data_IF_589588932456
#
_entry.id   IF_589588932456
#
_cell.length_a   1.000
_cell.length_b   1.000
_cell.length_c   1.000
_cell.angle_alpha   90.00
_cell.angle_beta   90.00
_cell.angle_gamma   90.00
#
_symmetry.space_group_name_H-M   'P 1'
#
loop_
_entity.id
_entity.type
_entity.pdbx_description
1 polymer ?
#
# COMPACT_ATOMS: atom_id res chain seq x y z
N UNK A 1 -16.34 -34.05 29.95
CA UNK A 1 -16.90 -33.72 28.34
C UNK A 1 -17.18 -32.51 28.16
N UNK A 2 -17.19 -31.82 27.67
CA UNK A 2 -17.40 -30.57 26.62
C UNK A 2 -16.19 -30.70 25.27
N UNK A 3 -16.63 -31.14 23.96
CA UNK A 3 -15.96 -31.10 22.82
C UNK A 3 -16.34 -29.84 22.33
N UNK A 4 -15.61 -28.86 22.64
CA UNK A 4 -15.60 -27.79 22.01
C UNK A 4 -15.11 -27.76 20.13
N UNK A 5 -15.90 -27.61 19.58
CA UNK A 5 -15.62 -27.69 17.74
C UNK A 5 -15.19 -26.96 17.20
N UNK A 6 -13.49 -27.02 17.37
CA UNK A 6 -12.80 -25.80 16.13
C UNK A 6 -13.54 -25.41 14.83
N UNK A 7 -14.57 -24.49 14.82
CA UNK A 7 -14.90 -24.01 13.16
C UNK A 7 -13.51 -23.88 12.16
N UNK A 8 -13.66 -24.41 11.49
CA UNK A 8 -12.43 -24.06 10.00
C UNK A 8 -13.02 -23.15 9.65
N UNK A 9 -11.40 -21.92 9.62
CA UNK A 9 -11.56 -21.05 9.28
C UNK A 9 -11.20 -20.92 7.93
N UNK A 10 -12.60 -20.52 6.99
CA UNK A 10 -13.08 -20.33 5.73
C UNK A 10 -11.85 -19.99 4.80
N UNK A 11 -11.17 -20.78 3.97
CA UNK A 11 -10.24 -20.44 2.71
C UNK A 11 -10.61 -19.13 1.81
N UNK A 12 -9.68 -17.75 2.44
CA UNK A 12 -10.34 -16.55 2.00
C UNK A 12 -9.56 -16.78 0.71
N UNK A 13 -10.23 -16.67 -0.68
CA UNK A 13 -9.65 -16.90 -1.92
C UNK A 13 -8.71 -15.01 -1.96
N UNK A 14 -7.93 -15.29 -2.44
CA UNK A 14 -6.94 -14.23 -2.74
C UNK A 14 -7.27 -12.92 -3.53
N UNK A 15 -8.61 -13.03 -4.43
CA UNK A 15 -9.52 -12.12 -5.04
C UNK A 15 -9.66 -11.05 -4.11
N UNK A 16 -9.98 -10.99 -2.93
CA UNK A 16 -11.27 -10.35 -2.15
C UNK A 16 -10.15 -9.00 -1.47
N UNK A 17 -8.95 -9.20 -1.25
CA UNK A 17 -8.21 -8.44 -0.53
C UNK A 17 -7.79 -7.28 -0.97
N UNK A 18 -8.78 -6.54 -2.13
CA UNK A 18 -8.31 -5.48 -2.41
C UNK A 18 -9.86 -4.44 -1.67
N UNK A 19 -10.53 -5.17 -1.31
CA UNK A 19 -11.94 -4.58 -0.69
C UNK A 19 -11.55 -3.92 0.91
N UNK A 20 -10.62 -4.43 1.45
CA UNK A 20 -10.25 -3.91 2.83
C UNK A 20 -9.32 -2.73 2.78
N UNK A 21 -9.49 -2.48 4.33
CA UNK A 21 -8.68 -1.33 4.87
C UNK A 21 -7.11 -2.24 4.84
N UNK A 22 -5.61 -1.16 4.94
CA UNK A 22 -4.51 -1.48 4.89
C UNK A 22 -4.02 -3.02 5.76
N UNK A 23 -4.82 -2.33 7.22
CA UNK A 23 -4.57 -3.22 8.69
C UNK A 23 -5.42 -4.38 8.58
N UNK A 24 -6.33 -4.69 7.77
CA UNK A 24 -6.89 -5.48 7.18
C UNK A 24 -6.21 -6.76 6.57
N UNK A 25 -5.75 -6.30 5.22
CA UNK A 25 -4.55 -6.91 4.60
C UNK A 25 -3.34 -7.27 4.77
N UNK A 26 -2.72 -6.52 5.81
CA UNK A 26 -1.87 -6.88 6.42
C UNK A 26 -1.66 -7.82 7.89
N UNK A 27 -2.99 -7.82 8.37
CA UNK A 27 -3.17 -9.08 9.31
C UNK A 27 -3.61 -10.10 8.40
N UNK A 28 -4.23 -10.23 7.38
CA UNK A 28 -4.06 -11.38 6.45
C UNK A 28 -3.49 -12.15 6.01
N UNK A 29 -2.75 -11.15 5.55
CA UNK A 29 -1.03 -11.82 5.16
C UNK A 29 0.02 -12.81 6.56
N UNK A 30 0.31 -11.79 7.58
CA UNK A 30 0.26 -12.16 8.56
C UNK A 30 0.00 -13.83 9.31
N UNK A 31 -1.17 -13.86 9.19
CA UNK A 31 -2.02 -15.20 9.64
C UNK A 31 -1.46 -16.35 8.72
N UNK A 32 -1.58 -15.90 7.48
CA UNK A 32 -0.85 -16.40 6.40
C UNK A 32 0.38 -17.41 6.42
N UNK A 33 1.30 -16.65 7.28
CA UNK A 33 2.90 -16.71 7.20
C UNK A 33 3.07 -17.28 8.62
N UNK A 34 2.22 -16.58 9.47
CA UNK A 34 2.42 -17.17 10.91
C UNK A 34 1.22 -17.97 11.46
N UNK A 35 1.05 -19.38 11.12
CA UNK A 35 -0.42 -20.08 11.36
C UNK A 35 -0.26 -20.65 12.86
N UNK A 36 0.68 -20.55 13.36
CA UNK A 36 1.22 -21.25 14.66
C UNK A 36 0.82 -20.00 15.70
N UNK A 37 0.98 -18.62 15.42
CA UNK A 37 1.04 -17.25 16.29
C UNK A 37 -0.75 -17.04 16.19
N UNK A 38 -0.97 -16.46 17.75
CA UNK A 38 -1.86 -15.77 17.75
C UNK A 38 -1.48 -14.25 17.53
N UNK A 39 -1.97 -13.75 17.06
CA UNK A 39 -1.71 -12.08 16.42
C UNK A 39 -3.19 -11.53 17.06
N UNK A 40 -3.01 -10.38 17.85
CA UNK A 40 -3.73 -9.51 18.26
C UNK A 40 -3.78 -8.52 17.97
N UNK A 41 -4.06 -7.16 17.68
CA UNK A 41 -3.71 -5.72 17.52
C UNK A 41 -3.36 -5.34 18.73
N UNK A 42 -3.04 -4.11 19.44
CA UNK A 42 -2.18 -3.08 20.37
C UNK A 42 -2.84 -2.08 20.24
N UNK A 43 -3.37 -1.43 20.97
CA UNK A 43 -3.39 -0.01 20.67
C UNK A 43 -2.53 0.88 21.64
N UNK A 44 -1.67 1.41 21.47
CA UNK A 44 -0.88 2.46 21.93
C UNK A 44 -1.80 3.15 22.85
N UNK A 45 -1.20 3.29 24.32
CA UNK A 45 -2.15 4.59 24.82
C UNK A 45 -1.92 5.66 24.35
N UNK A 46 -0.72 6.10 23.69
CA UNK A 46 -0.02 7.42 23.41
C UNK A 46 0.56 7.46 22.10
N UNK A 47 -0.08 8.19 21.34
CA UNK A 47 0.61 8.73 19.65
C UNK A 47 1.56 7.79 19.56
N UNK A 48 2.16 7.12 18.47
CA UNK A 48 2.88 6.29 18.13
C UNK A 48 3.07 7.09 16.27
N UNK A 49 4.22 7.10 15.96
CA UNK A 49 5.12 7.29 14.58
C UNK A 49 4.55 6.21 13.57
N UNK A 50 4.42 4.98 13.96
CA UNK A 50 3.86 4.31 13.05
C UNK A 50 2.30 3.78 13.16
N UNK A 51 2.19 2.68 11.71
CA UNK A 51 0.11 2.93 11.20
C UNK A 51 0.02 1.51 12.47
N UNK A 52 0.51 0.44 13.02
CA UNK A 52 -0.10 -0.69 13.65
C UNK A 52 0.96 -1.17 14.33
N UNK A 53 0.21 -1.50 15.47
CA UNK A 53 0.91 -2.53 16.46
C UNK A 53 0.45 -4.02 16.32
N UNK A 54 0.78 -4.83 16.13
CA UNK A 54 0.51 -6.01 16.48
C UNK A 54 1.59 -6.80 17.20
N UNK A 55 0.20 -7.58 18.22
CA UNK A 55 1.28 -8.33 19.53
C UNK A 55 1.17 -10.00 18.94
N UNK A 56 2.33 -10.75 18.56
CA UNK A 56 2.31 -11.84 18.75
C UNK A 56 2.57 -12.47 19.43
N UNK A 57 1.58 -13.96 19.88
CA UNK A 57 1.95 -14.98 20.46
C UNK A 57 2.17 -16.72 20.08
N UNK A 58 3.27 -16.78 20.49
CA UNK A 58 3.47 -18.55 20.55
C UNK A 58 3.91 -19.08 21.90
N UNK A 59 3.38 -19.96 22.08
CA UNK A 59 4.11 -20.94 23.65
C UNK A 59 5.10 -19.25 24.04
N UNK A 60 6.19 -19.36 24.58
CA UNK A 60 6.55 -18.40 25.21
C UNK A 60 7.02 -17.15 24.48
N UNK A 61 7.01 -17.29 23.43
CA UNK A 61 7.55 -16.26 22.30
C UNK A 61 6.38 -15.23 22.44
N UNK A 62 6.55 -13.96 22.64
CA UNK A 62 5.85 -12.86 22.76
C UNK A 62 6.33 -11.76 21.83
N UNK A 63 6.10 -11.35 20.89
CA UNK A 63 6.87 -10.31 20.21
C UNK A 63 5.74 -9.21 19.94
N UNK A 64 6.50 -7.74 19.38
CA UNK A 64 5.00 -6.45 19.22
C UNK A 64 5.87 -6.37 17.56
N UNK A 65 5.08 -6.37 16.89
CA UNK A 65 5.25 -6.41 15.24
C UNK A 65 5.07 -4.80 14.94
N UNK A 66 5.73 -3.73 15.30
CA UNK A 66 5.69 -2.27 15.01
C UNK A 66 5.46 -2.21 13.38
N UNK A 67 4.38 -1.98 12.83
CA UNK A 67 4.05 -2.18 11.28
C UNK A 67 4.02 -0.81 10.46
N UNK A 68 4.68 -0.10 9.43
CA UNK A 68 4.34 0.72 9.10
C UNK A 68 4.08 0.31 7.49
N UNK A 69 2.98 0.76 7.54
CA UNK A 69 2.70 0.37 6.10
C UNK A 69 2.29 1.79 4.55
N UNK A 70 2.88 1.24 3.54
CA UNK A 70 3.44 2.26 2.36
C UNK A 70 2.20 2.00 1.37
N UNK A 71 1.71 2.25 0.63
CA UNK A 71 0.93 2.38 -0.61
C UNK A 71 1.47 2.16 -1.48
N UNK A 72 3.12 2.28 -1.58
CA UNK A 72 3.73 2.48 -2.63
C UNK A 72 5.63 1.76 -1.76
N UNK A 73 5.62 0.53 -1.98
CA UNK A 73 6.76 0.01 -1.70
C UNK A 73 8.11 0.34 -2.42
N UNK A 74 8.19 0.99 -3.04
CA UNK A 74 9.65 1.57 -3.55
C UNK A 74 10.60 2.32 -2.53
N UNK A 75 12.29 1.98 -2.79
CA UNK A 75 12.79 2.48 -1.58
C UNK A 75 13.20 3.46 -1.10
N UNK A 76 12.75 4.35 -1.70
CA UNK A 76 12.44 6.05 -1.11
C UNK A 76 11.42 6.08 -0.29
N UNK A 77 10.30 5.68 -0.11
CA UNK A 77 9.27 5.37 0.73
C UNK A 77 10.05 4.42 1.80
N UNK A 78 10.31 3.79 1.39
CA UNK A 78 10.78 2.57 2.52
C UNK A 78 11.92 2.85 3.49
N UNK A 79 12.23 3.53 3.08
CA UNK A 79 13.79 4.42 3.41
C UNK A 79 13.33 5.27 4.86
N UNK A 80 12.17 5.96 4.50
CA UNK A 80 11.57 6.35 5.58
C UNK A 80 11.00 5.67 6.79
N UNK A 81 9.97 4.85 6.36
CA UNK A 81 9.39 3.59 7.28
C UNK A 81 10.45 3.15 7.63
N UNK A 82 11.41 2.71 7.31
CA UNK A 82 12.49 2.40 8.32
C UNK A 82 13.51 2.66 9.42
N UNK A 83 13.28 4.52 9.38
CA UNK A 83 13.97 5.55 10.11
C UNK A 83 12.74 5.13 11.38
N UNK A 84 11.55 5.64 10.95
CA UNK A 84 10.36 5.37 12.12
C UNK A 84 10.28 4.23 12.88
N UNK A 85 10.40 3.31 12.29
CA UNK A 85 10.58 2.10 12.61
C UNK A 85 11.62 1.36 14.18
N UNK A 86 12.75 2.07 13.46
CA UNK A 86 13.69 1.80 14.20
C UNK A 86 14.11 2.57 15.38
N UNK A 87 13.49 3.57 15.38
CA UNK A 87 12.91 4.75 16.73
C UNK A 87 12.35 3.93 17.68
N UNK A 88 10.55 3.48 17.28
CA UNK A 88 10.14 2.47 17.82
C UNK A 88 11.04 1.59 18.39
N UNK A 89 11.73 0.52 18.02
CA UNK A 89 12.03 -0.60 18.40
C UNK A 89 13.54 -0.35 19.43
N UNK A 90 14.71 0.79 19.22
CA UNK A 90 14.65 1.27 20.47
C UNK A 90 14.20 1.47 22.12
N UNK A 91 12.63 1.72 21.84
CA UNK A 91 12.11 1.39 23.09
C UNK A 91 11.87 0.09 23.62
N UNK A 92 12.00 -0.82 23.26
CA UNK A 92 11.99 -2.26 24.24
C UNK A 92 12.32 -3.60 22.96
N UNK A 93 13.22 -4.16 23.27
CA UNK A 93 14.10 -5.82 22.54
C UNK A 93 12.99 -6.46 22.73
N UNK A 94 11.36 -6.22 22.51
CA UNK A 94 10.18 -6.96 22.36
C UNK A 94 9.85 -6.54 21.08
N UNK A 95 10.04 -5.21 21.05
CA UNK A 95 9.76 -4.94 19.43
C UNK A 95 10.44 -5.28 17.83
N UNK A 96 9.55 -5.48 17.08
CA UNK A 96 10.00 -5.92 15.78
C UNK A 96 9.42 -5.00 14.71
N UNK A 97 10.25 -4.05 13.93
CA UNK A 97 10.25 -3.44 13.01
C UNK A 97 9.72 -4.13 11.39
N UNK A 98 8.53 -4.05 11.39
CA UNK A 98 7.48 -4.51 9.83
C UNK A 98 7.38 -3.29 9.23
N UNK A 99 7.88 -3.40 7.77
CA UNK A 99 6.98 -2.84 6.49
C UNK A 99 6.27 -3.48 6.13
N UNK A 100 5.46 -2.97 6.01
CA UNK A 100 3.93 -3.77 4.79
C UNK A 100 3.92 -2.77 3.61
N UNK A 101 3.66 -3.19 2.46
CA UNK A 101 3.11 -2.82 1.45
C UNK A 101 2.45 -3.51 0.19
N UNK A 102 1.70 -3.00 -0.64
CA UNK A 102 0.79 -3.91 -1.94
C UNK A 102 1.73 -4.95 -2.28
N UNK A 103 2.66 -4.23 -2.75
CA UNK A 103 4.60 -4.99 -3.46
C UNK A 103 5.76 -4.00 -3.42
N UNK A 104 6.50 -4.70 -2.90
CA UNK A 104 8.42 -4.22 -2.74
C UNK A 104 8.77 -4.99 -3.48
N UNK A 105 9.52 -4.26 -4.45
CA UNK A 105 10.37 -5.29 -5.66
C UNK A 105 11.82 -5.30 -5.06
N UNK A 106 12.91 -5.97 -5.81
CA UNK A 106 13.74 -6.58 -5.56
C UNK A 106 14.84 -5.70 -4.50
N UNK A 107 14.77 -4.40 -5.16
CA UNK A 107 15.75 -3.18 -4.10
C UNK A 107 15.28 -2.72 -2.81
N UNK A 108 14.00 -3.21 -2.93
CA UNK A 108 13.29 -2.07 -1.65
C UNK A 108 13.34 -3.60 -0.18
N UNK A 109 13.00 -5.04 -0.86
CA UNK A 109 13.39 -6.11 -0.10
C UNK A 109 15.21 -5.94 0.02
N UNK A 110 16.04 -5.87 -0.66
CA UNK A 110 17.50 -5.59 -0.38
C UNK A 110 17.56 -4.90 0.91
N UNK A 111 17.17 -3.40 0.98
CA UNK A 111 16.94 -2.41 2.33
C UNK A 111 17.09 -2.69 2.81
N UNK A 112 15.51 -3.11 3.33
CA UNK A 112 14.79 -3.72 4.34
C UNK A 112 15.31 -4.90 4.80
N UNK A 113 16.26 -5.66 4.20
CA UNK A 113 17.11 -6.91 5.36
C UNK A 113 18.46 -5.87 5.73
N UNK A 114 18.94 -5.30 4.98
CA UNK A 114 20.40 -4.69 5.02
C UNK A 114 20.30 -3.42 6.68
N UNK A 115 19.28 -3.23 6.62
CA UNK A 115 18.62 -2.39 7.83
C UNK A 115 17.98 -3.18 8.72
N UNK A 116 18.12 -4.77 8.95
CA UNK A 116 17.27 -5.41 9.78
C UNK A 116 15.84 -4.85 9.91
N UNK A 117 15.01 -5.05 9.40
CA UNK A 117 13.55 -4.55 8.68
C UNK A 117 13.01 -5.90 8.43
N UNK A 118 11.79 -6.57 9.00
CA UNK A 118 11.17 -7.65 8.33
C UNK A 118 10.18 -6.58 7.20
N UNK A 119 9.79 -7.47 6.45
CA UNK A 119 8.60 -6.63 5.14
C UNK A 119 8.04 -7.50 4.66
N UNK A 120 6.69 -7.62 4.68
CA UNK A 120 5.29 -8.17 3.83
C UNK A 120 5.05 -7.21 2.83
N UNK A 121 4.31 -8.32 1.62
CA UNK A 121 3.35 -7.77 0.77
C UNK A 121 2.45 -8.32 0.43
N UNK A 122 0.93 -8.17 -0.58
CA UNK A 122 0.36 -8.25 -1.01
C UNK A 122 -0.06 -9.54 -1.65
N UNK A 123 1.52 -9.40 -2.35
CA UNK A 123 2.24 -10.39 -3.53
C UNK A 123 2.50 -11.73 -2.99
N UNK A 124 2.96 -12.22 -1.68
CA UNK A 124 3.71 -12.94 -1.13
C UNK A 124 4.97 -12.63 -1.04
N UNK A 125 5.81 -11.51 -0.75
CA UNK A 125 6.96 -11.47 -0.79
C UNK A 125 7.05 -11.57 1.06
N UNK A 126 7.89 -11.98 1.32
CA UNK A 126 7.54 -11.96 2.94
C UNK A 126 9.71 -12.41 3.59
N UNK A 127 9.52 -11.39 4.49
CA UNK A 127 11.26 -11.61 5.21
C UNK A 127 10.82 -11.00 7.10
N UNK A 128 10.84 -12.47 7.56
CA UNK A 128 11.06 -12.04 9.51
C UNK A 128 11.56 -13.07 9.73
N UNK A 129 12.44 -12.46 10.62
CA UNK A 129 13.55 -13.02 11.42
C UNK A 129 13.27 -12.41 13.31
N UNK A 130 13.21 -13.43 13.79
CA UNK A 130 13.07 -13.09 15.11
C UNK A 130 13.08 -14.55 15.95
N UNK A 131 13.45 -14.86 17.61
CA UNK A 131 13.43 -15.70 17.90
C UNK A 131 13.35 -17.01 17.44
N UNK A 132 13.78 -17.73 16.90
CA UNK A 132 14.20 -19.10 16.05
C UNK A 132 13.26 -18.53 14.84
N UNK A 133 12.66 -17.95 14.53
CA UNK A 133 11.39 -17.52 14.17
C UNK A 133 12.18 -17.03 12.15
N UNK A 134 12.04 -18.15 11.03
CA UNK A 134 12.99 -17.34 10.21
C UNK A 134 11.88 -17.77 8.56
N UNK A 135 11.50 -16.46 7.94
CA UNK A 135 10.47 -16.57 6.52
C UNK A 135 11.32 -15.89 5.60
N UNK A 136 11.50 -16.62 4.63
CA UNK A 136 12.33 -15.97 3.66
C UNK A 136 11.59 -16.67 2.65
N UNK A 137 10.16 -15.53 2.06
CA UNK A 137 8.98 -16.04 1.21
C UNK A 137 9.53 -15.27 -0.17
N UNK A 138 9.89 -15.56 -1.37
CA UNK A 138 9.86 -14.55 -2.87
C UNK A 138 8.52 -15.64 -3.37
N UNK A 139 7.88 -14.93 -3.79
CA UNK A 139 6.65 -14.87 -4.72
C UNK A 139 6.80 -14.93 -6.26
N UNK A 140 6.54 -15.64 -7.36
CA UNK A 140 7.00 -15.08 -8.39
C UNK A 140 5.66 -14.60 -8.93
N UNK A 141 4.30 -14.27 -8.01
CA UNK A 141 3.40 -13.22 -8.34
C UNK A 141 4.32 -11.66 -8.97
N UNK A 142 3.76 -11.27 -9.60
CA UNK A 142 3.97 -9.61 -10.06
C UNK A 142 2.98 -8.90 -9.77
N UNK A 143 3.29 -7.89 -9.27
CA UNK A 143 2.35 -6.75 -8.93
C UNK A 143 1.01 -6.68 -10.04
N UNK A 144 0.04 -6.83 -9.51
CA UNK A 144 -0.99 -5.90 -10.57
C UNK A 144 -0.96 -5.42 -11.31
N UNK A 145 -1.19 -5.47 -12.75
CA UNK A 145 -1.48 -4.30 -13.80
C UNK A 145 -2.01 -2.70 -13.32
N UNK A 146 -2.87 -2.90 -12.86
CA UNK A 146 -3.49 -1.70 -12.45
C UNK A 146 -2.42 -0.54 -11.38
N UNK A 147 -1.59 -0.98 -10.35
CA UNK A 147 -0.83 -0.30 -9.74
C UNK A 147 0.76 -0.11 -10.63
N UNK A 148 1.19 -0.80 -11.64
CA UNK A 148 1.75 -0.23 -12.46
C UNK A 148 1.33 1.11 -13.64
N UNK A 149 -0.21 1.07 -13.70
CA UNK A 149 -1.02 2.00 -13.69
C UNK A 149 -1.22 2.96 -13.04
N UNK A 150 -1.17 3.30 -12.22
CA UNK A 150 -1.75 4.06 -11.09
C UNK A 150 -0.23 4.84 -10.84
N UNK A 151 1.07 4.53 -11.05
CA UNK A 151 2.19 5.24 -11.22
C UNK A 151 2.65 6.12 -12.34
N UNK A 152 1.78 5.46 -13.42
CA UNK A 152 1.93 6.57 -14.99
C UNK A 152 0.60 7.62 -15.00
N UNK A 153 -0.24 7.25 -13.67
CA UNK A 153 -1.44 8.38 -13.67
C UNK A 153 -0.56 9.80 -12.85
N UNK A 154 0.24 9.66 -12.19
CA UNK A 154 1.07 10.86 -11.27
C UNK A 154 2.18 10.93 -11.56
N UNK A 155 2.13 10.56 -13.06
CA UNK A 155 4.12 10.88 -13.46
C UNK A 155 3.69 12.52 -14.49
N UNK A 156 4.94 13.29 -14.30
CA UNK A 156 5.06 14.42 -14.18
C UNK A 156 3.84 15.27 -15.80
N UNK A 157 3.37 14.27 -16.72
CA UNK A 157 2.65 14.75 -17.65
C UNK A 157 1.30 14.14 -17.41
N UNK A 158 1.22 13.02 -16.53
CA UNK A 158 -0.31 12.69 -16.74
C UNK A 158 -1.07 13.31 -15.21
N UNK A 159 -0.18 13.83 -14.69
CA UNK A 159 -0.36 14.53 -13.50
C UNK A 159 -1.33 16.28 -13.82
N UNK A 160 -0.93 16.63 -14.77
CA UNK A 160 -1.37 17.69 -15.41
C UNK A 160 -2.89 17.27 -15.47
N UNK A 161 -3.08 16.19 -16.23
CA UNK A 161 -4.51 15.85 -16.31
C UNK A 161 -5.58 16.29 -14.86
N UNK A 162 -4.81 15.60 -13.97
CA UNK A 162 -5.43 15.45 -12.76
C UNK A 162 -5.67 16.60 -12.34
N UNK A 163 -4.57 17.38 -12.00
CA UNK A 163 -4.60 18.87 -12.02
C UNK A 163 -5.60 19.84 -12.61
N UNK A 164 -6.21 19.68 -13.85
CA UNK A 164 -6.89 20.29 -14.53
C UNK A 164 -8.44 19.64 -14.00
N UNK A 165 -8.49 18.53 -13.89
CA UNK A 165 -9.85 18.13 -13.42
C UNK A 165 -10.04 18.84 -11.92
N UNK A 166 -9.09 18.69 -10.79
CA UNK A 166 -9.23 19.39 -9.57
C UNK A 166 -9.44 20.95 -9.82
N UNK A 167 -8.70 21.39 -10.29
CA UNK A 167 -8.99 23.10 -10.55
C UNK A 167 -10.32 23.64 -11.19
N UNK A 168 -11.02 22.75 -11.55
CA UNK A 168 -12.44 23.14 -12.48
C UNK A 168 -12.81 21.45 -12.16
N UNK A 169 -13.67 21.49 -10.53
CA UNK A 169 -14.37 20.20 -10.34
C UNK A 169 -15.32 19.87 -10.96
N UNK A 170 -16.52 21.01 -11.17
CA UNK A 170 -17.51 21.05 -12.22
C UNK A 170 -17.85 21.16 -13.26
N UNK A 171 -16.46 21.43 -13.91
CA UNK A 171 -16.25 21.37 -15.65
C UNK A 171 -16.43 19.98 -16.68
N UNK A 172 -17.34 20.17 -17.29
CA UNK A 172 -17.04 19.03 -18.44
C UNK A 172 -16.16 19.08 -19.02
N UNK A 173 -15.50 17.80 -19.67
CA UNK A 173 -14.34 17.55 -20.49
C UNK A 173 -14.36 16.82 -21.88
N UNK A 174 -13.73 17.24 -22.68
CA UNK A 174 -13.66 16.32 -24.01
C UNK A 174 -11.88 15.67 -23.59
N UNK A 175 -11.87 14.37 -24.12
CA UNK A 175 -10.56 13.97 -24.40
C UNK A 175 -9.58 14.86 -25.27
N UNK A 176 -10.45 15.49 -26.39
CA UNK A 176 -9.56 16.77 -26.94
C UNK A 176 -8.91 17.71 -26.54
N UNK A 177 -10.24 18.25 -25.62
CA UNK A 177 -9.66 19.48 -24.70
C UNK A 177 -8.75 19.56 -23.58
N UNK A 178 -8.74 18.07 -23.27
CA UNK A 178 -7.72 17.58 -22.24
C UNK A 178 -6.34 17.63 -22.76
N UNK A 179 -6.07 16.83 -23.92
CA UNK A 179 -4.93 16.45 -24.08
C UNK A 179 -4.61 18.36 -25.15
N UNK A 180 -5.21 19.19 -25.37
CA UNK A 180 -4.96 20.87 -25.46
C UNK A 180 -4.27 20.81 -24.32
N UNK A 181 -5.38 21.48 -23.00
CA UNK A 181 -5.28 21.90 -21.92
C UNK A 181 -3.99 21.44 -21.33
N UNK A 182 -3.22 19.90 -21.29
CA UNK A 182 -2.47 19.90 -20.61
C UNK A 182 -1.36 19.56 -21.56
N UNK A 183 -1.32 19.87 -22.44
CA UNK A 183 -0.32 19.65 -23.28
C UNK A 183 0.41 18.63 -23.49
N UNK A 184 -0.51 17.47 -23.88
CA UNK A 184 -0.45 16.10 -23.89
C UNK A 184 -1.11 15.10 -25.24
N UNK A 185 -0.55 14.31 -25.39
CA UNK A 185 -0.81 13.41 -26.25
C UNK A 185 -2.16 12.55 -26.09
N UNK A 186 -3.32 13.01 -26.92
CA UNK A 186 -4.63 12.26 -26.78
C UNK A 186 -4.77 10.93 -26.52
N UNK A 187 -3.71 10.37 -26.67
CA UNK A 187 -3.56 8.70 -26.21
C UNK A 187 -3.27 8.39 -24.55
N UNK A 188 -2.42 9.67 -24.22
CA UNK A 188 -1.95 9.52 -22.84
C UNK A 188 -3.02 10.11 -21.86
N UNK A 189 -4.12 11.29 -22.54
CA UNK A 189 -4.98 11.70 -21.70
C UNK A 189 -6.16 10.89 -21.46
N UNK A 190 -6.18 9.58 -23.04
CA UNK A 190 -7.29 8.48 -22.31
C UNK A 190 -6.94 7.34 -21.65
N UNK A 191 -5.69 6.89 -21.93
CA UNK A 191 -5.38 6.07 -20.20
C UNK A 191 -5.01 6.76 -19.28
N UNK A 192 -4.91 7.91 -18.95
CA UNK A 192 -5.24 8.63 -17.40
C UNK A 192 -6.89 8.26 -17.34
N UNK A 193 -7.94 9.03 -18.07
CA UNK A 193 -8.82 9.09 -17.73
C UNK A 193 -9.84 7.50 -17.77
N UNK A 194 -9.06 6.71 -18.35
CA UNK A 194 -9.77 5.27 -18.24
C UNK A 194 -9.05 4.35 -16.57
N UNK A 195 -7.87 5.63 -16.48
CA UNK A 195 -7.17 4.86 -15.19
C UNK A 195 -8.14 5.78 -14.28
N UNK A 196 -8.44 7.14 -14.18
CA UNK A 196 -9.27 7.84 -12.99
C UNK A 196 -10.88 6.51 -13.09
N UNK A 197 -11.40 6.68 -14.21
CA UNK A 197 -12.54 5.81 -14.60
C UNK A 197 -12.89 4.73 -13.89
N UNK A 198 -11.37 3.77 -13.84
CA UNK A 198 -11.50 2.35 -13.06
C UNK A 198 -11.74 2.46 -11.43
N UNK A 199 -11.19 3.71 -11.02
CA UNK A 199 -11.41 4.12 -9.74
C UNK A 199 -12.41 4.68 -9.44
N UNK A 200 -13.55 5.15 -10.18
CA UNK A 200 -14.32 6.09 -10.00
C UNK A 200 -14.37 7.54 -9.38
N UNK A 201 -12.83 7.80 -10.04
CA UNK A 201 -12.74 9.48 -10.07
C UNK A 201 -13.72 10.16 -10.84
N UNK A 202 -13.91 9.64 -12.18
CA UNK A 202 -14.30 10.56 -13.21
C UNK A 202 -15.53 9.24 -13.99
N UNK A 203 -16.92 10.34 -14.03
CA UNK A 203 -17.94 9.45 -15.14
C UNK A 203 -17.36 9.89 -16.14
N UNK A 204 -18.00 8.96 -17.34
CA UNK A 204 -17.59 9.15 -18.69
C UNK A 204 -18.83 9.13 -18.89
N UNK A 205 -19.61 10.03 -19.80
CA UNK A 205 -21.14 9.91 -20.44
C UNK A 205 -21.06 10.41 -21.91
N UNK A 206 -21.31 9.85 -22.68
CA UNK A 206 -21.59 10.69 -24.61
C UNK A 206 -20.51 11.43 -24.44
N UNK A 207 -19.66 10.89 -24.32
CA UNK A 207 -17.60 11.40 -24.53
C UNK A 207 -17.67 12.65 -23.37
N UNK A 208 -18.28 13.03 -22.61
CA UNK A 208 -18.14 14.11 -21.87
C UNK A 208 -17.50 13.73 -20.52
N UNK A 209 -16.32 14.19 -20.20
CA UNK A 209 -15.83 13.62 -19.22
C UNK A 209 -15.91 14.41 -17.92
N UNK A 210 -16.36 14.45 -16.22
CA UNK A 210 -16.81 14.41 -15.35
C UNK A 210 -15.73 14.24 -14.12
N UNK A 211 -15.38 14.87 -13.04
CA UNK A 211 -14.80 14.55 -11.95
C UNK A 211 -16.23 14.15 -10.70
N UNK A 212 -15.90 13.11 -10.50
CA UNK A 212 -16.89 12.75 -9.69
C UNK A 212 -16.87 13.24 -8.19
N UNK A 213 -15.13 12.35 -8.26
CA UNK A 213 -15.08 12.46 -6.30
C UNK A 213 -13.59 13.12 -6.21
N UNK A 214 -13.98 14.31 -6.40
CA UNK A 214 -12.34 15.52 -5.82
C UNK A 214 -12.18 15.16 -4.93
N UNK A 215 -12.33 15.09 -3.46
CA UNK A 215 -11.67 14.85 -2.13
C UNK A 215 -10.76 13.61 -2.91
N UNK A 216 -10.93 12.77 -2.35
CA UNK A 216 -10.50 11.27 -2.86
C UNK A 216 -9.25 11.11 -3.75
N UNK A 217 -9.58 11.91 -4.94
CA UNK A 217 -8.62 12.15 -5.85
C UNK A 217 -7.28 12.77 -5.76
N UNK A 218 -7.38 14.20 -5.39
CA UNK A 218 -6.64 14.95 -4.21
C UNK A 218 -5.58 14.00 -2.97
N UNK A 219 -6.47 13.08 -2.26
CA UNK A 219 -5.36 12.57 -1.52
C UNK A 219 -4.93 11.80 -1.77
N UNK A 220 -4.96 11.08 -3.20
CA UNK A 220 -4.79 10.12 -3.92
C UNK A 220 -3.37 10.37 -4.68
N UNK A 221 -3.39 11.81 -5.40
CA UNK A 221 -2.50 12.52 -5.79
C UNK A 221 -1.44 12.78 -4.85
N UNK A 222 -2.24 13.80 -3.72
CA UNK A 222 -0.92 13.88 -2.63
C UNK A 222 0.37 12.63 -2.37
N UNK A 223 -0.58 11.55 -2.03
CA UNK A 223 0.14 10.54 -1.40
C UNK A 223 1.00 10.32 -2.29
N UNK A 224 0.77 10.59 -3.88
CA UNK A 224 1.57 10.19 -4.94
C UNK A 224 2.62 11.54 -5.52
N UNK A 225 2.26 12.38 -5.17
CA UNK A 225 3.37 13.58 -5.61
C UNK A 225 4.75 13.95 -5.56
N UNK A 226 5.07 13.86 -6.65
CA UNK A 226 6.74 14.08 -6.30
C UNK A 226 7.49 15.02 -6.94
N UNK A 227 8.16 16.05 -5.64
CA UNK A 227 8.28 17.46 -5.95
C UNK A 227 9.14 17.42 -6.51
N UNK A 228 10.26 16.53 -6.32
CA UNK A 228 11.61 16.51 -7.30
C UNK A 228 11.59 15.70 -8.19
N UNK A 229 10.82 15.52 -9.17
CA UNK A 229 10.57 15.32 -10.57
C UNK A 229 9.89 16.90 -11.00
N UNK A 230 9.77 17.21 -10.59
CA UNK A 230 9.17 18.53 -11.39
C UNK A 230 9.74 20.03 -11.28
N UNK A 231 11.17 19.84 -10.95
CA UNK A 231 12.91 20.48 -11.37
C UNK A 231 13.06 20.08 -12.82
N UNK A 232 12.63 20.67 -13.72
CA UNK A 232 13.44 21.13 -14.83
C UNK A 232 13.05 22.49 -15.11
#
# INVERSE_FOLDING_TARGET
YFTRTVKMAQKVKFGDRHARGPETQVLGALHELLPRFRITEERPNQPVAWDLTLVIRSGRTVRRLLVEWKSVGEPRYLGHAITVLKLGTGQSPRNYPLVAAPYIGPEGQRLCREAGVGYVDLTGNAFLRFDGVLIDRRSSERPPRAKARLRRLFSPKSSRVARILLDQPNQEWTLARLASEASISLRTVHLVINALEEKDFVDKRRGAIRLAKPGPLLDLWAENYRFDQHRR
#
